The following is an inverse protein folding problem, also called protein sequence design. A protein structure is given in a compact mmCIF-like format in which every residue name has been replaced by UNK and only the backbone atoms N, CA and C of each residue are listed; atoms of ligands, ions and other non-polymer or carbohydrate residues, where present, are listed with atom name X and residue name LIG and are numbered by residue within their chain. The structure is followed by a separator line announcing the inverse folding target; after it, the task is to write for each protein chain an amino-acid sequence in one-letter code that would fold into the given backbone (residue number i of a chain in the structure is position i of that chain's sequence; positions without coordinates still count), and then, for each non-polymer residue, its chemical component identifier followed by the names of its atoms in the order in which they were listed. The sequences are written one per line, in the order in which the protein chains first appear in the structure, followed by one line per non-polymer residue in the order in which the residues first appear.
data_IF_938050856504
#
_entry.id   IF_938050856504
#
_cell.length_a   1.000
_cell.length_b   1.000
_cell.length_c   1.000
_cell.angle_alpha   90.00
_cell.angle_beta   90.00
_cell.angle_gamma   90.00
#
_symmetry.space_group_name_H-M   'P 1'
#
loop_
_entity.id
_entity.type
_entity.pdbx_description
1 polymer ?
#
# COMPACT_ATOMS: atom_id res chain seq x y z
N UNK A 1 35.12 -9.08 -0.81
CA UNK A 1 34.09 -8.34 -0.76
C UNK A 1 32.98 -9.24 -0.97
N UNK A 2 31.92 -9.53 -0.54
CA UNK A 2 30.78 -10.38 -1.59
C UNK A 2 29.73 -9.11 -2.00
N UNK A 3 28.85 -9.04 -2.82
CA UNK A 3 28.05 -8.15 -3.32
C UNK A 3 26.84 -9.32 -3.41
N UNK A 4 25.10 -8.24 -3.10
CA UNK A 4 24.17 -8.58 -3.40
C UNK A 4 23.94 -8.24 -4.74
N UNK A 5 23.21 -9.12 -5.38
CA UNK A 5 22.64 -8.67 -6.96
C UNK A 5 21.74 -9.33 -6.69
N UNK A 6 20.33 -8.22 -7.30
CA UNK A 6 19.10 -8.44 -7.95
C UNK A 6 18.77 -8.33 -9.09
N UNK A 7 18.11 -9.10 -9.59
CA UNK A 7 17.78 -9.54 -11.39
C UNK A 7 15.99 -8.69 -11.39
N UNK A 8 15.70 -7.85 -11.60
CA UNK A 8 14.79 -7.29 -11.34
C UNK A 8 13.91 -7.69 -12.77
N UNK A 9 12.07 -7.82 -13.00
CA UNK A 9 11.57 -7.73 -14.05
C UNK A 9 11.91 -6.92 -15.11
N UNK A 10 11.87 -7.19 -16.53
CA UNK A 10 11.88 -5.97 -17.61
C UNK A 10 10.48 -5.29 -17.13
N UNK A 11 9.34 -6.07 -17.01
CA UNK A 11 7.92 -4.98 -17.00
C UNK A 11 8.03 -3.80 -15.92
N UNK A 12 7.42 -2.78 -16.01
CA UNK A 12 8.07 -1.79 -15.34
C UNK A 12 7.30 -1.56 -13.89
N UNK A 13 6.02 -1.99 -13.75
CA UNK A 13 5.15 -2.02 -12.46
C UNK A 13 6.12 -3.31 -11.91
N UNK A 14 6.31 -4.47 -12.51
CA UNK A 14 7.21 -5.25 -11.91
C UNK A 14 7.94 -5.16 -11.27
N UNK A 15 9.26 -4.25 -11.98
CA UNK A 15 10.25 -3.74 -11.82
C UNK A 15 10.33 -3.27 -10.57
N UNK A 16 9.01 -2.07 -10.57
CA UNK A 16 9.20 -1.22 -9.35
C UNK A 16 8.89 -2.01 -7.91
N UNK A 17 7.53 -2.79 -7.62
CA UNK A 17 7.60 -3.81 -7.08
C UNK A 17 8.30 -4.60 -6.53
N UNK A 18 8.88 -5.19 -7.22
CA UNK A 18 10.63 -5.75 -6.72
C UNK A 18 11.46 -4.96 -6.18
N UNK A 19 11.40 -3.87 -6.48
CA UNK A 19 12.61 -3.02 -5.94
C UNK A 19 11.88 -2.50 -4.41
N UNK A 20 10.58 -2.27 -4.15
CA UNK A 20 10.36 -1.66 -3.26
C UNK A 20 10.09 -3.21 -1.98
N UNK A 21 9.98 -4.14 -2.51
CA UNK A 21 9.92 -5.16 -1.82
C UNK A 21 10.79 -6.03 -1.47
N UNK A 22 11.65 -5.76 -2.33
CA UNK A 22 13.53 -7.11 -2.18
C UNK A 22 14.52 -5.74 -2.03
N UNK A 23 14.75 -4.67 -2.79
CA UNK A 23 15.69 -4.01 -2.78
C UNK A 23 15.60 -2.94 -1.84
N UNK A 24 14.90 -2.24 -2.01
CA UNK A 24 14.61 -1.01 -0.94
C UNK A 24 15.08 -1.31 0.28
N UNK A 25 14.45 -2.64 1.08
CA UNK A 25 14.81 -3.37 2.39
C UNK A 25 16.01 -3.90 2.53
N UNK A 26 16.56 -4.43 1.68
CA UNK A 26 18.11 -4.30 1.63
C UNK A 26 19.20 -3.20 2.01
N UNK A 27 18.82 -2.51 0.95
CA UNK A 27 19.27 -1.08 1.38
C UNK A 27 18.99 -0.38 2.72
N UNK A 28 18.01 -0.36 2.54
CA UNK A 28 17.59 0.14 4.62
C UNK A 28 18.65 -0.55 5.32
N UNK A 29 18.67 -2.07 5.57
CA UNK A 29 19.29 -2.80 6.16
C UNK A 29 20.50 -2.53 6.47
N UNK A 30 21.18 -2.47 4.79
CA UNK A 30 22.69 -2.22 5.05
C UNK A 30 22.92 -0.77 4.92
N UNK A 31 22.33 0.15 4.95
CA UNK A 31 22.34 1.07 5.59
C UNK A 31 22.67 1.12 7.31
N UNK A 32 21.94 0.63 7.84
CA UNK A 32 22.00 0.56 9.27
C UNK A 32 20.42 1.36 9.53
N UNK A 33 19.81 0.77 8.95
CA UNK A 33 17.95 1.38 9.16
C UNK A 33 17.43 -0.07 9.21
N UNK A 34 16.29 0.29 10.33
CA UNK A 34 15.31 -0.64 10.07
C UNK A 34 14.18 -0.63 8.96
N UNK A 35 13.98 -1.47 8.28
CA UNK A 35 12.88 -1.88 7.30
C UNK A 35 12.12 -1.65 7.61
N UNK A 36 11.40 -1.83 8.98
CA UNK A 36 10.17 -2.07 9.72
C UNK A 36 9.71 -0.98 10.60
N UNK A 37 9.95 0.18 10.44
CA UNK A 37 10.44 1.18 11.70
C UNK A 37 8.84 1.75 11.74
N UNK A 38 8.32 1.57 10.52
CA UNK A 38 6.89 2.27 10.43
C UNK A 38 5.51 1.14 10.48
N UNK A 39 5.90 -0.07 10.25
CA UNK A 39 4.92 -1.07 9.99
C UNK A 39 4.05 -0.82 10.12
N UNK A 40 3.11 0.10 11.26
CA UNK A 40 2.18 0.27 11.71
C UNK A 40 1.36 1.28 10.90
N UNK A 41 2.01 2.22 10.29
CA UNK A 41 1.26 3.43 9.80
C UNK A 41 0.91 2.91 8.12
N UNK A 42 1.93 1.26 7.85
CA UNK A 42 1.44 0.90 6.19
C UNK A 42 0.27 0.34 6.05
N UNK A 43 -0.83 0.39 6.77
CA UNK A 43 -2.04 0.00 6.82
C UNK A 43 -3.23 1.23 5.96
N UNK A 44 -4.00 0.59 5.38
CA UNK A 44 -5.26 1.56 4.91
C UNK A 44 -6.40 0.69 5.50
N UNK A 45 -7.40 1.35 5.32
CA UNK A 45 -8.91 0.95 4.91
C UNK A 45 -9.65 1.61 3.48
N UNK A 46 -9.87 0.03 3.21
CA UNK A 46 -11.06 0.07 1.80
C UNK A 46 -12.44 0.89 2.04
N UNK A 47 -12.23 2.13 1.08
CA UNK A 47 -13.79 3.07 1.17
C UNK A 47 -14.37 1.84 0.13
N UNK A 48 -14.38 1.05 -0.49
CA UNK A 48 -15.25 0.54 -1.41
C UNK A 48 -15.05 -1.00 -1.27
N UNK A 49 -16.16 -1.79 -1.85
CA UNK A 49 -15.90 -3.11 -1.85
C UNK A 49 -14.97 -3.44 -2.89
N UNK A 50 -14.20 -4.47 -3.28
CA UNK A 50 -13.13 -4.91 -3.76
C UNK A 50 -12.85 -6.39 -4.13
N UNK A 51 -13.19 -6.80 -5.38
CA UNK A 51 -12.98 -7.94 -4.95
C UNK A 51 -11.64 -8.67 -6.03
N UNK A 52 -10.84 -9.40 -5.92
CA UNK A 52 -9.42 -10.33 -6.22
C UNK A 52 -10.03 -11.23 -6.90
N UNK A 53 -9.53 -11.39 -8.05
CA UNK A 53 -9.41 -13.09 -8.82
C UNK A 53 -8.13 -13.20 -9.35
N UNK A 54 -7.61 -14.27 -8.30
CA UNK A 54 -6.52 -15.10 -9.13
C UNK A 54 -5.64 -16.04 -7.87
N UNK A 55 -5.01 -16.88 -8.83
CA UNK A 55 -4.10 -17.20 -7.98
C UNK A 55 -2.91 -16.92 -7.04
N UNK A 56 -2.71 -15.51 -7.94
CA UNK A 56 -1.48 -14.74 -6.99
C UNK A 56 -1.69 -13.74 -6.16
N UNK A 57 -0.93 -13.61 -5.44
CA UNK A 57 -0.93 -12.04 -4.46
C UNK A 57 -0.68 -10.72 -5.70
N UNK A 58 -1.25 -9.60 -5.12
CA UNK A 58 -1.29 -8.61 -5.98
C UNK A 58 -0.72 -7.45 -5.46
N UNK A 59 -0.38 -6.65 -5.56
CA UNK A 59 0.36 -5.06 -4.82
C UNK A 59 -0.68 -4.33 -5.77
N UNK A 60 -1.91 -3.77 -5.35
CA UNK A 60 -2.97 -3.34 -6.48
C UNK A 60 -2.53 -1.50 -6.23
N UNK A 61 -2.29 -1.19 -7.05
CA UNK A 61 -2.52 0.49 -7.24
C UNK A 61 -3.95 1.35 -6.30
N UNK A 62 -3.20 1.99 -5.09
CA UNK A 62 -4.38 2.72 -4.37
C UNK A 62 -4.22 3.91 -3.85
N UNK A 63 -5.02 5.27 -4.25
CA UNK A 63 -5.10 5.86 -4.02
C UNK A 63 -6.12 6.80 -2.79
N UNK A 64 -5.40 7.59 -1.96
CA UNK A 64 -6.49 8.35 -0.49
C UNK A 64 -7.58 8.93 -0.88
N UNK A 65 -8.56 8.73 -0.35
CA UNK A 65 -9.72 9.10 -0.23
C UNK A 65 -9.43 10.12 0.82
N UNK A 66 -10.02 11.63 0.29
CA UNK A 66 -10.30 13.17 1.28
C UNK A 66 -11.59 13.10 2.21
N UNK A 67 -10.99 12.77 3.64
CA UNK A 67 -12.29 13.56 4.19
C UNK A 67 -13.13 14.68 3.90
N UNK A 68 -13.66 14.52 2.97
CA UNK A 68 -14.34 15.73 2.81
C UNK A 68 -15.91 16.22 3.57
N UNK A 69 -15.57 16.20 4.53
CA UNK A 69 -16.34 16.93 5.80
C UNK A 69 -15.70 16.86 7.25
N UNK A 70 -14.37 17.43 7.82
CA UNK A 70 -14.95 17.12 8.88
C UNK A 70 -15.27 18.93 9.30
N UNK A 71 -16.53 18.74 9.66
CA UNK A 71 -17.38 19.57 10.23
C UNK A 71 -16.87 19.38 11.74
N UNK A 72 -15.93 20.62 12.60
CA UNK A 72 -15.50 20.84 13.75
C UNK A 72 -17.02 20.83 14.77
N UNK A 73 -17.09 18.89 15.05
CA UNK A 73 -17.89 18.80 16.10
C UNK A 73 -17.08 19.36 17.28
N UNK A 74 -17.70 20.24 18.09
CA UNK A 74 -17.23 20.63 19.34
C UNK A 74 -16.84 19.75 20.20
N UNK A 75 -15.61 18.64 20.44
CA UNK A 75 -15.37 18.15 21.08
C UNK A 75 -14.17 17.72 21.72
N UNK A 76 -13.67 19.42 22.39
CA UNK A 76 -12.39 19.52 22.84
C UNK A 76 -11.77 19.14 24.20
N UNK A 77 -12.66 17.73 24.44
CA UNK A 77 -12.54 17.23 25.92
C UNK A 77 -12.51 15.79 25.98
N UNK A 78 -12.00 15.24 24.77
CA UNK A 78 -11.81 13.98 25.16
C UNK A 78 -10.22 13.52 23.83
N UNK A 79 -9.22 14.14 24.45
CA UNK A 79 -8.55 14.37 24.26
C UNK A 79 -7.22 13.48 24.67
N UNK A 80 -7.48 12.05 24.58
CA UNK A 80 -7.00 10.79 25.34
C UNK A 80 -6.89 9.76 24.73
N UNK A 81 -7.40 9.49 23.20
CA UNK A 81 -7.43 8.27 22.50
C UNK A 81 -7.42 8.78 21.29
N UNK A 82 -5.92 9.62 20.35
CA UNK A 82 -5.30 9.20 19.25
C UNK A 82 -4.84 8.50 18.78
N UNK A 83 -5.90 7.20 18.24
CA UNK A 83 -5.88 6.13 17.86
C UNK A 83 -5.73 6.57 16.17
N UNK A 84 -4.30 6.43 15.93
CA UNK A 84 -3.77 6.82 14.66
C UNK A 84 -4.84 5.99 13.77
N UNK A 85 -5.85 7.33 13.20
CA UNK A 85 -7.00 6.05 12.03
C UNK A 85 -6.11 6.27 10.85
N UNK A 86 -6.34 4.96 10.67
CA UNK A 86 -5.82 4.64 9.63
C UNK A 86 -5.95 4.97 8.05
N UNK A 87 -5.55 5.66 6.63
CA UNK A 87 -5.80 6.55 5.90
C UNK A 87 -6.63 5.45 5.08
N UNK A 88 -7.69 6.19 4.42
CA UNK A 88 -9.25 5.37 3.77
C UNK A 88 -8.60 5.35 2.60
N UNK A 89 -8.91 4.34 2.00
CA UNK A 89 -7.84 4.12 0.15
C UNK A 89 -9.13 3.85 -0.34
N UNK A 90 -9.31 4.15 -2.22
CA UNK A 90 -10.04 3.05 -2.49
C UNK A 90 -8.85 2.31 -3.88
N UNK A 91 -8.76 1.44 -4.21
CA UNK A 91 -8.27 0.63 -5.43
C UNK A 91 -8.50 1.67 -6.84
N UNK A 92 -7.34 1.53 -7.73
CA UNK A 92 -7.28 2.23 -9.22
C UNK A 92 -7.88 1.39 -10.21
N UNK A 93 -8.61 1.59 -11.35
CA UNK A 93 -9.09 1.06 -12.11
C UNK A 93 -7.54 0.62 -13.09
N UNK A 94 -7.34 -0.86 -12.63
CA UNK A 94 -6.17 -0.88 -13.13
C UNK A 94 -6.06 -1.70 -14.19
N UNK A 95 -5.00 -2.12 -15.36
CA UNK A 95 -5.24 -3.05 -16.46
C UNK A 95 -4.24 -3.69 -16.19
N UNK A 96 -3.32 -4.04 -15.21
CA UNK A 96 -2.03 -5.60 -15.33
C UNK A 96 -1.02 -4.69 -15.18
N UNK A 97 0.55 -5.52 -15.22
CA UNK A 97 1.61 -4.99 -15.23
C UNK A 97 1.88 -3.98 -15.86
N UNK A 98 1.76 -3.96 -17.15
CA UNK A 98 2.01 -2.78 -18.27
C UNK A 98 1.34 -1.25 -17.84
N UNK A 99 0.57 -1.12 -17.17
CA UNK A 99 -0.27 0.39 -17.23
C UNK A 99 0.52 1.00 -15.60
N UNK A 100 1.87 1.36 -16.31
CA UNK A 100 2.46 2.42 -15.30
C UNK A 100 1.40 3.72 -14.58
N UNK A 101 0.67 3.89 -16.24
CA UNK A 101 -0.06 5.42 -15.84
C UNK A 101 -0.91 5.24 -14.86
N UNK A 102 -1.41 4.16 -13.77
CA UNK A 102 -2.55 3.97 -13.20
C UNK A 102 -1.77 4.15 -11.95
N UNK A 103 -0.39 3.29 -12.41
CA UNK A 103 0.89 3.53 -11.14
C UNK A 103 0.95 4.45 -10.59
N UNK A 104 1.20 5.81 -12.04
CA UNK A 104 1.38 7.39 -11.42
C UNK A 104 0.45 7.69 -11.04
N UNK A 105 -0.60 7.74 -10.95
CA UNK A 105 -1.74 8.44 -10.13
C UNK A 105 -2.19 7.40 -8.99
N UNK A 106 -1.33 6.88 -8.30
CA UNK A 106 -1.90 6.08 -6.98
C UNK A 106 -0.89 6.81 -6.10
N UNK A 107 -1.24 6.40 -4.89
CA UNK A 107 -0.37 7.27 -3.91
C UNK A 107 0.02 5.87 -3.14
N UNK A 108 -0.41 4.48 -3.07
CA UNK A 108 0.49 3.40 -2.67
C UNK A 108 0.20 2.42 -3.68
N UNK A 109 0.19 1.16 -3.37
CA UNK A 109 0.47 -0.08 -3.33
C UNK A 109 -0.54 -1.03 -2.13
N UNK A 110 -1.74 -1.60 -2.39
CA UNK A 110 -2.29 -1.97 -1.25
C UNK A 110 -1.85 -3.74 -1.67
N UNK A 111 -1.24 -4.40 -0.67
CA UNK A 111 -1.14 -5.86 -0.53
C UNK A 111 -2.49 -6.43 -0.36
N UNK A 112 -2.90 -7.53 -1.69
CA UNK A 112 -3.52 -8.18 -1.32
C UNK A 112 -2.91 -10.08 -1.31
N UNK A 113 -3.70 -10.73 -0.67
CA UNK A 113 -3.10 -12.68 -0.91
C UNK A 113 -3.80 -12.76 -1.88
N UNK A 114 -3.31 -14.16 -2.47
CA UNK A 114 -3.92 -14.51 -3.38
C UNK A 114 -5.19 -15.38 -3.07
N UNK A 115 -6.06 -15.85 -4.11
CA UNK A 115 -7.31 -15.94 -3.75
C UNK A 115 -8.48 -15.55 -4.52
N UNK A 116 -9.59 -16.02 -4.55
CA UNK A 116 -11.01 -15.58 -4.99
C UNK A 116 -12.21 -14.69 -4.03
N UNK A 117 -11.53 -14.22 -3.59
CA UNK A 117 -12.12 -13.18 -2.50
C UNK A 117 -12.55 -11.78 -2.51
N UNK A 118 -13.86 -11.20 -2.46
CA UNK A 118 -14.43 -9.89 -2.01
C UNK A 118 -13.83 -9.48 -0.41
N UNK A 119 -13.20 -7.89 -0.48
CA UNK A 119 -12.85 -7.44 0.60
C UNK A 119 -14.33 -6.30 0.70
N UNK A 120 -14.73 -6.58 1.96
CA UNK A 120 -15.25 -6.07 2.62
C UNK A 120 -14.92 -4.00 2.80
N UNK A 121 -15.84 -2.59 2.22
CA UNK A 121 -15.90 -1.56 3.41
C UNK A 121 -15.53 -1.78 4.51
N UNK A 122 -14.35 -0.74 4.94
CA UNK A 122 -14.20 -0.69 6.17
C UNK A 122 -12.64 -2.20 6.54
N UNK A 123 -12.45 -2.74 5.29
CA UNK A 123 -11.83 -3.21 6.10
C UNK A 123 -9.99 -2.96 5.29
N UNK A 124 -9.35 -3.43 6.66
CA UNK A 124 -7.56 -3.24 6.90
C UNK A 124 -6.30 -3.49 5.82
N UNK A 125 -5.99 -3.29 5.28
CA UNK A 125 -4.90 -3.75 4.16
C UNK A 125 -3.74 -3.28 4.76
N UNK A 126 -2.61 -4.11 4.39
CA UNK A 126 -1.20 -3.56 4.44
C UNK A 126 -0.66 -2.69 2.64
N UNK A 127 -0.34 -1.54 3.20
CA UNK A 127 -0.10 -0.60 1.97
C UNK A 127 1.73 -1.21 1.87
N UNK A 128 1.90 -0.58 0.75
CA UNK A 128 3.47 -0.66 0.19
C UNK A 128 3.43 1.21 -0.26
N UNK A 129 4.62 1.46 0.29
CA UNK A 129 5.06 3.20 -0.11
C UNK A 129 5.12 3.05 -1.33
N UNK A 130 4.99 4.15 -2.51
CA UNK A 130 5.59 4.08 -4.00
C UNK A 130 7.09 5.49 -3.60
#
# INVERSE_FOLDING_TARGET
TRRLVFGLPGNPVSGLVCFLTLVAPALLTMSGRDPDWNAEQRRGVLTESFHLQGPRPAYWPVAYVQSSNTQPCDTSLLAHERSQACPAVRPLDWQGSADLRTVCAADCLAFFPAGDRTYAVGESLELLEL
#
